data_IF_113042529839
#
_entry.id   IF_113042529839
#
_cell.length_a   1.000
_cell.length_b   1.000
_cell.length_c   1.000
_cell.angle_alpha   90.00
_cell.angle_beta   90.00
_cell.angle_gamma   90.00
#
_symmetry.space_group_name_H-M   'P 1'
#
loop_
_entity.id
_entity.type
_entity.pdbx_description
1 polymer ?
#
# COMPACT_ATOMS: atom_id res chain seq x y z
N UNK A 1 -48.15 -64.33 -20.31
CA UNK A 1 -48.10 -65.22 -19.15
C UNK A 1 -48.05 -64.51 -17.67
N UNK A 2 -49.01 -64.07 -17.82
CA UNK A 2 -49.74 -64.23 -16.59
C UNK A 2 -49.16 -64.18 -15.27
N UNK A 3 -49.30 -63.97 -13.75
CA UNK A 3 -50.31 -63.62 -13.23
C UNK A 3 -50.37 -62.69 -12.15
N UNK A 4 -51.27 -62.21 -12.20
CA UNK A 4 -52.19 -61.37 -10.86
C UNK A 4 -52.23 -61.61 -9.41
N UNK A 5 -51.81 -60.99 -8.28
CA UNK A 5 -52.01 -61.19 -7.17
C UNK A 5 -52.25 -59.49 -6.56
N UNK A 6 -53.68 -59.78 -5.80
CA UNK A 6 -54.63 -58.69 -5.38
C UNK A 6 -53.99 -58.86 -3.71
N UNK A 7 -54.09 -57.58 -3.03
CA UNK A 7 -54.51 -57.64 -2.04
C UNK A 7 -54.41 -56.52 -1.15
N UNK A 8 -55.10 -55.43 -0.64
CA UNK A 8 -55.86 -55.17 0.75
C UNK A 8 -54.66 -53.85 1.05
N UNK A 9 -55.45 -52.58 1.02
CA UNK A 9 -55.59 -51.26 1.94
C UNK A 9 -55.74 -51.26 3.35
N UNK A 10 -54.26 -50.93 4.12
CA UNK A 10 -54.37 -50.48 5.38
C UNK A 10 -54.39 -48.85 5.38
N UNK A 11 -55.29 -47.90 5.74
CA UNK A 11 -54.95 -46.68 6.25
C UNK A 11 -54.21 -46.51 7.37
N UNK A 12 -53.13 -45.55 7.80
CA UNK A 12 -52.89 -45.16 8.74
C UNK A 12 -51.93 -44.12 9.00
N UNK A 13 -52.08 -43.07 9.29
CA UNK A 13 -51.84 -41.56 10.11
C UNK A 13 -50.37 -41.15 9.39
N UNK A 14 -50.90 -39.74 8.95
CA UNK A 14 -49.97 -38.99 8.66
C UNK A 14 -49.55 -37.81 10.15
N UNK A 15 -48.05 -38.64 10.80
CA UNK A 15 -47.71 -37.65 11.32
C UNK A 15 -46.49 -37.13 10.69
N UNK A 16 -47.17 -35.39 10.59
CA UNK A 16 -46.18 -34.64 10.52
C UNK A 16 -44.73 -34.39 11.13
N UNK A 17 -43.72 -34.52 11.14
CA UNK A 17 -42.53 -33.96 12.44
C UNK A 17 -42.41 -32.86 11.42
N UNK A 18 -42.39 -31.84 12.04
CA UNK A 18 -42.15 -30.75 11.77
C UNK A 18 -40.75 -30.32 12.33
N UNK A 19 -39.44 -30.54 11.74
CA UNK A 19 -38.30 -30.52 12.23
C UNK A 19 -37.94 -28.82 11.99
N UNK A 20 -37.63 -28.43 13.41
CA UNK A 20 -37.20 -27.51 13.67
C UNK A 20 -36.01 -27.36 13.25
N UNK A 21 -35.35 -26.92 12.31
CA UNK A 21 -33.63 -26.42 12.19
C UNK A 21 -33.54 -25.43 12.51
N UNK A 22 -32.91 -25.46 13.97
CA UNK A 22 -32.43 -24.35 14.69
C UNK A 22 -30.77 -24.41 14.06
N UNK A 23 -31.35 -23.09 13.18
CA UNK A 23 -30.16 -22.69 12.91
C UNK A 23 -29.07 -21.93 14.24
N UNK A 24 -28.25 -22.68 14.63
CA UNK A 24 -27.21 -22.38 15.24
C UNK A 24 -26.23 -21.22 14.48
N UNK A 25 -26.46 -20.45 14.82
CA UNK A 25 -25.33 -18.91 14.13
C UNK A 25 -24.18 -19.51 15.07
N UNK A 26 -22.93 -19.54 14.84
CA UNK A 26 -21.51 -19.52 15.32
C UNK A 26 -21.20 -18.07 15.61
N UNK A 27 -22.62 -17.39 16.53
CA UNK A 27 -21.80 -16.09 17.01
C UNK A 27 -20.56 -16.56 17.86
N UNK A 28 -19.60 -15.81 18.03
CA UNK A 28 -18.26 -16.25 18.98
C UNK A 28 -19.04 -15.84 20.41
N UNK A 29 -18.52 -16.60 21.41
CA UNK A 29 -18.79 -16.60 22.63
C UNK A 29 -18.25 -14.93 23.20
N UNK A 30 -19.58 -14.52 23.80
CA UNK A 30 -19.04 -13.32 24.70
C UNK A 30 -18.38 -13.03 25.27
N UNK A 31 -17.51 -12.48 25.05
CA UNK A 31 -16.10 -11.71 25.73
C UNK A 31 -16.00 -11.48 27.27
N UNK A 32 -15.74 -12.82 27.49
CA UNK A 32 -15.02 -12.73 29.13
C UNK A 32 -14.91 -11.29 29.94
N UNK A 33 -14.66 -11.16 31.22
CA UNK A 33 -14.62 -9.90 31.75
C UNK A 33 -13.18 -9.61 31.71
N UNK A 34 -12.47 -10.18 31.58
CA UNK A 34 -10.89 -9.75 31.55
C UNK A 34 -11.25 -8.91 30.13
N UNK A 35 -11.24 -9.52 29.00
CA UNK A 35 -11.40 -9.24 27.83
C UNK A 35 -12.06 -7.50 27.69
N UNK A 36 -13.26 -7.69 27.98
CA UNK A 36 -13.73 -5.96 28.21
C UNK A 36 -13.29 -5.26 29.35
N UNK A 37 -12.52 -5.91 30.09
CA UNK A 37 -12.07 -4.73 31.16
C UNK A 37 -10.73 -4.58 30.20
N UNK A 38 -9.97 -5.41 29.43
CA UNK A 38 -8.37 -4.90 28.69
C UNK A 38 -8.80 -4.27 27.92
N UNK A 39 -10.37 -4.17 27.11
CA UNK A 39 -10.39 -3.57 25.97
C UNK A 39 -10.94 -2.11 26.03
N UNK A 40 -11.56 -1.99 27.89
CA UNK A 40 -11.90 -0.49 28.40
C UNK A 40 -10.85 0.02 28.53
N UNK A 41 -9.62 -0.12 29.44
CA UNK A 41 -8.41 0.17 29.53
C UNK A 41 -7.49 1.15 28.63
N UNK A 42 -7.74 -0.27 27.38
CA UNK A 42 -6.55 0.48 25.79
C UNK A 42 -7.79 1.67 25.40
N UNK A 43 -9.16 1.89 25.22
CA UNK A 43 -9.57 2.65 24.84
C UNK A 43 -9.59 3.86 25.65
N UNK A 44 -9.55 3.85 26.89
CA UNK A 44 -9.14 4.97 27.79
C UNK A 44 -7.34 5.86 27.34
N UNK A 45 -6.78 4.87 27.31
CA UNK A 45 -5.52 4.71 26.91
C UNK A 45 -5.39 5.71 25.28
N UNK A 46 -6.31 4.77 24.29
CA UNK A 46 -6.54 6.11 22.60
C UNK A 46 -7.21 7.14 22.80
N UNK A 47 -8.06 7.03 23.43
CA UNK A 47 -8.63 8.44 23.65
C UNK A 47 -7.69 9.39 24.42
N UNK A 48 -7.23 9.39 25.22
CA UNK A 48 -6.12 10.08 26.14
C UNK A 48 -4.57 10.59 25.03
N UNK A 49 -4.24 9.59 24.01
CA UNK A 49 -3.35 9.89 23.35
C UNK A 49 -4.01 11.12 22.17
N UNK A 50 -5.38 11.07 21.79
CA UNK A 50 -6.00 11.46 20.78
C UNK A 50 -5.80 13.04 21.39
N UNK A 51 -6.28 13.47 22.86
CA UNK A 51 -6.14 14.14 23.46
C UNK A 51 -5.17 14.77 23.89
N UNK A 52 -4.19 14.36 23.40
CA UNK A 52 -2.86 14.73 23.90
C UNK A 52 -2.51 14.56 25.72
N UNK A 53 -3.50 14.12 26.57
CA UNK A 53 -3.07 13.94 27.87
C UNK A 53 -2.33 12.84 28.23
N UNK A 54 -0.76 13.21 28.51
CA UNK A 54 0.33 12.34 28.64
C UNK A 54 -0.42 11.45 30.16
N UNK A 55 -0.67 12.22 31.07
CA UNK A 55 -0.81 11.96 32.35
C UNK A 55 -2.24 10.90 32.05
N UNK A 56 -3.06 11.01 31.92
CA UNK A 56 -4.02 9.78 31.29
C UNK A 56 -3.78 8.96 30.35
N UNK A 57 -2.57 9.08 29.76
CA UNK A 57 -2.33 7.94 28.89
C UNK A 57 -1.18 7.06 29.65
N UNK A 58 -0.83 7.01 30.50
CA UNK A 58 0.40 6.39 31.80
C UNK A 58 -0.61 5.79 32.37
N UNK A 59 -2.27 6.01 32.49
CA UNK A 59 -3.06 5.29 32.85
C UNK A 59 -3.17 3.86 32.33
N UNK A 60 -2.81 2.77 33.37
CA UNK A 60 -2.90 1.33 32.70
C UNK A 60 -1.67 0.82 32.57
N UNK A 61 -0.45 1.65 31.94
CA UNK A 61 0.81 1.12 32.14
C UNK A 61 1.67 0.81 33.36
N UNK A 62 2.47 -0.28 32.77
CA UNK A 62 3.47 -0.79 34.28
C UNK A 62 4.63 -0.04 33.91
N UNK A 63 5.19 0.50 35.58
CA UNK A 63 6.29 1.70 35.72
C UNK A 63 7.17 0.92 35.10
N UNK A 64 7.80 -0.09 34.76
CA UNK A 64 8.54 -0.68 33.62
C UNK A 64 8.15 -0.19 32.01
N UNK A 65 7.35 -0.42 31.75
CA UNK A 65 7.00 0.34 30.33
C UNK A 65 6.85 1.46 29.97
N UNK A 66 6.21 2.53 31.45
CA UNK A 66 5.54 3.68 30.89
C UNK A 66 6.80 4.06 30.55
N UNK A 67 8.12 4.44 30.56
CA UNK A 67 9.32 5.32 29.67
C UNK A 67 9.34 5.18 28.61
N UNK A 68 9.32 3.67 28.13
CA UNK A 68 9.27 3.91 26.72
C UNK A 68 7.91 3.85 25.62
N UNK A 69 6.57 4.17 26.76
CA UNK A 69 5.15 3.99 25.91
C UNK A 69 5.35 5.97 26.22
N UNK A 70 6.01 6.21 27.01
CA UNK A 70 5.61 7.91 27.35
C UNK A 70 6.84 8.46 26.05
N UNK A 71 7.57 7.98 25.37
CA UNK A 71 8.60 8.48 24.38
C UNK A 71 7.89 8.18 23.21
N UNK A 72 7.13 6.99 22.80
CA UNK A 72 6.57 6.63 21.68
C UNK A 72 5.25 7.85 21.96
N UNK A 73 4.26 8.18 23.09
CA UNK A 73 3.55 9.08 23.21
C UNK A 73 4.25 10.79 22.54
N UNK A 74 5.23 10.84 22.77
CA UNK A 74 5.79 11.92 21.95
C UNK A 74 6.15 11.80 20.89
N UNK A 75 6.82 11.15 20.31
CA UNK A 75 7.15 10.69 18.89
C UNK A 75 5.90 10.92 17.71
N UNK A 76 4.48 11.04 18.47
CA UNK A 76 3.37 11.21 17.85
C UNK A 76 3.05 12.94 18.20
N UNK A 77 3.49 13.44 18.99
CA UNK A 77 3.23 14.78 19.02
C UNK A 77 2.72 15.59 17.50
N UNK A 78 3.44 15.36 16.74
CA UNK A 78 3.62 15.80 15.08
C UNK A 78 2.52 15.31 14.48
N UNK A 79 1.98 14.27 14.49
CA UNK A 79 2.01 13.17 13.81
C UNK A 79 -0.39 13.48 13.91
N UNK A 80 -0.99 14.25 12.58
CA UNK A 80 -2.42 14.56 12.91
C UNK A 80 -3.27 13.22 12.71
N UNK A 81 -3.26 12.80 13.94
CA UNK A 81 -4.15 11.84 14.33
C UNK A 81 -5.51 11.80 14.13
N UNK A 82 -6.49 11.14 13.39
CA UNK A 82 -8.04 11.27 13.37
C UNK A 82 -8.68 10.43 13.96
N UNK A 83 -7.74 9.17 13.74
CA UNK A 83 -8.32 8.03 15.05
C UNK A 83 -7.23 6.99 15.80
N UNK A 84 -7.13 6.38 16.73
CA UNK A 84 -6.33 5.88 17.42
C UNK A 84 -7.47 4.60 18.20
N UNK A 85 -7.50 3.18 17.97
CA UNK A 85 -8.19 2.54 18.21
C UNK A 85 -7.62 0.97 19.09
N UNK A 86 -7.87 0.59 19.59
CA UNK A 86 -7.52 -0.71 19.48
C UNK A 86 -8.77 -2.20 19.26
N UNK A 87 -8.60 -2.67 18.68
CA UNK A 87 -9.32 -4.30 19.49
C UNK A 87 -9.00 -5.54 20.09
N UNK A 88 -8.98 -5.98 20.78
CA UNK A 88 -8.59 -7.34 21.31
C UNK A 88 -9.36 -8.11 20.32
N UNK A 89 -8.42 -9.10 19.94
CA UNK A 89 -9.04 -9.93 19.07
C UNK A 89 -8.93 -11.47 20.30
N UNK A 90 -7.80 -11.64 20.97
CA UNK A 90 -7.39 -12.73 21.69
C UNK A 90 -6.64 -12.47 23.13
N UNK A 91 -7.21 -12.83 24.39
CA UNK A 91 -6.53 -13.29 25.38
C UNK A 91 -6.41 -14.05 26.17
N UNK A 92 -4.83 -14.58 26.39
CA UNK A 92 -3.87 -15.69 26.91
C UNK A 92 -3.79 -15.47 27.87
N UNK A 93 -4.70 -16.09 28.77
CA UNK A 93 -4.39 -15.85 30.63
C UNK A 93 -2.94 -17.17 30.67
N UNK A 94 -1.84 -16.66 30.88
CA UNK A 94 -0.87 -17.04 31.04
C UNK A 94 -0.52 -17.35 32.49
N UNK A 95 -1.62 -17.06 33.56
CA UNK A 95 -1.51 -17.35 35.15
C UNK A 95 -2.60 -16.76 35.85
N UNK A 96 -2.84 -16.64 37.15
CA UNK A 96 -3.75 -15.94 37.89
C UNK A 96 -4.30 -14.25 37.53
N UNK A 97 -2.43 -13.47 37.44
CA UNK A 97 -2.44 -12.13 37.57
C UNK A 97 -1.78 -11.86 35.75
N UNK A 98 -1.48 -12.46 35.12
CA UNK A 98 -1.32 -12.18 33.61
C UNK A 98 -1.64 -12.59 32.53
N UNK A 99 -1.52 -12.15 31.83
CA UNK A 99 -2.19 -12.23 30.38
C UNK A 99 -1.32 -11.79 28.94
N UNK A 100 -1.08 -12.56 28.02
CA UNK A 100 -1.05 -11.85 26.65
C UNK A 100 -2.22 -11.77 25.41
N UNK A 101 -2.18 -10.58 25.48
CA UNK A 101 -3.23 -10.50 24.53
C UNK A 101 -2.65 -10.19 23.34
N UNK A 102 -3.40 -9.99 22.09
CA UNK A 102 -3.46 -10.19 20.49
C UNK A 102 -4.37 -9.12 20.68
N UNK A 103 -4.27 -7.84 20.17
CA UNK A 103 -4.79 -6.60 19.30
C UNK A 103 -4.62 -5.89 18.16
N UNK A 104 -5.45 -6.07 17.38
CA UNK A 104 -5.09 -4.74 16.38
C UNK A 104 -4.91 -3.50 16.18
N UNK A 105 -4.14 -2.52 15.98
CA UNK A 105 -4.26 -1.36 16.61
C UNK A 105 -4.52 -0.77 15.26
N UNK A 106 -5.97 0.59 15.42
CA UNK A 106 -5.88 1.12 13.72
C UNK A 106 -5.99 2.28 14.14
N UNK A 107 -5.36 3.33 13.20
CA UNK A 107 -4.88 4.88 13.46
C UNK A 107 -5.13 5.39 11.75
N UNK A 108 -5.59 6.51 12.00
CA UNK A 108 -6.24 6.97 10.61
C UNK A 108 -5.20 8.91 10.54
N UNK A 109 -4.19 8.94 9.51
CA UNK A 109 -3.98 10.62 9.24
C UNK A 109 -5.21 11.00 8.98
N UNK A 110 -5.43 12.72 9.90
CA UNK A 110 -6.55 13.34 9.56
C UNK A 110 -6.59 13.90 8.54
N UNK A 111 -7.68 14.11 7.49
CA UNK A 111 -7.38 14.03 6.08
C UNK A 111 -6.85 14.09 5.21
N UNK A 112 -6.34 12.86 5.24
CA UNK A 112 -5.71 11.65 4.19
C UNK A 112 -6.43 9.99 4.57
N UNK A 113 -6.28 9.80 5.51
CA UNK A 113 -7.21 8.14 5.39
C UNK A 113 -8.20 8.24 5.51
N UNK A 114 -9.18 7.73 4.76
CA UNK A 114 -10.52 7.07 4.61
C UNK A 114 -10.84 6.03 5.57
N UNK A 115 -9.95 5.18 5.43
CA UNK A 115 -10.09 4.05 6.23
C UNK A 115 -9.11 3.63 7.50
N UNK A 116 -9.10 2.93 8.31
CA UNK A 116 -7.96 2.89 9.27
C UNK A 116 -6.79 2.12 8.74
N UNK A 117 -5.47 2.21 8.62
CA UNK A 117 -4.22 1.75 8.61
C UNK A 117 -4.32 0.75 10.10
N UNK A 118 -4.25 -0.59 9.59
CA UNK A 118 -4.23 -1.35 10.63
C UNK A 118 -3.17 -2.23 10.81
N UNK A 119 -2.61 -2.74 12.21
CA UNK A 119 -1.26 -3.37 12.62
C UNK A 119 -1.32 -4.30 13.83
N UNK A 120 -0.94 -5.58 13.97
CA UNK A 120 -0.87 -6.35 14.82
C UNK A 120 -0.20 -5.58 15.93
N UNK A 121 -0.98 -6.13 17.50
CA UNK A 121 0.35 -5.95 18.45
C UNK A 121 -0.52 -7.01 19.66
N UNK A 122 1.34 -7.49 19.94
CA UNK A 122 1.24 -8.43 21.18
C UNK A 122 1.34 -7.80 22.57
N UNK A 123 0.66 -7.39 23.29
CA UNK A 123 0.48 -6.96 24.74
C UNK A 123 1.07 -8.05 25.99
N UNK A 124 1.84 -8.11 26.61
CA UNK A 124 2.01 -8.42 28.09
C UNK A 124 1.05 -7.68 28.93
N UNK A 125 0.18 -8.28 29.89
CA UNK A 125 -0.61 -7.60 30.97
C UNK A 125 -0.48 -8.19 32.10
N UNK A 126 -0.29 -7.40 33.22
CA UNK A 126 -0.65 -7.78 34.67
C UNK A 126 -1.68 -7.01 35.30
N UNK A 127 -2.28 -8.35 36.20
CA UNK A 127 -3.78 -8.11 37.36
C UNK A 127 -2.77 -7.42 38.21
N UNK A 128 -3.18 -6.23 38.63
CA UNK A 128 -3.23 -5.54 40.21
C UNK A 128 -4.29 -4.77 41.19
N UNK A 129 -4.73 -5.21 41.91
CA UNK A 129 -5.96 -5.04 42.55
C UNK A 129 -7.20 -5.16 41.98
N UNK A 130 -7.80 -5.87 41.28
CA UNK A 130 -8.54 -5.82 40.49
C UNK A 130 -8.60 -5.01 39.01
N UNK A 131 -7.24 -4.36 38.40
CA UNK A 131 -6.72 -3.61 37.25
C UNK A 131 -5.51 -4.27 36.39
N UNK A 132 -6.19 -4.39 35.25
CA UNK A 132 -5.23 -4.27 34.32
C UNK A 132 -4.21 -3.72 33.90
N UNK A 133 -2.75 -3.61 33.63
CA UNK A 133 -1.45 -2.88 33.54
C UNK A 133 -0.93 -3.89 32.12
N UNK A 134 -0.11 -2.88 30.99
CA UNK A 134 0.60 -3.09 30.03
C UNK A 134 1.85 -3.65 30.57
N UNK A 135 2.56 -4.42 30.29
CA UNK A 135 4.25 -4.67 31.02
C UNK A 135 4.86 -4.79 29.93
N UNK A 136 4.19 -4.78 28.31
CA UNK A 136 4.92 -5.04 27.18
C UNK A 136 4.18 -4.61 26.19
N UNK A 137 4.50 -4.41 25.23
CA UNK A 137 3.89 -3.80 24.03
C UNK A 137 4.86 -4.27 22.72
N UNK A 138 4.50 -5.34 22.33
CA UNK A 138 5.32 -5.57 20.67
C UNK A 138 4.49 -5.39 19.61
N UNK A 139 5.14 -5.25 18.31
CA UNK A 139 4.41 -5.68 16.80
C UNK A 139 3.89 -7.21 16.74
N UNK A 140 2.95 -7.30 16.99
CA UNK A 140 2.72 -8.80 15.85
C UNK A 140 4.07 -9.35 14.71
N UNK A 141 4.21 -10.68 14.88
CA UNK A 141 5.57 -11.12 14.04
C UNK A 141 5.80 -10.77 12.58
N UNK A 142 4.39 -10.38 12.06
CA UNK A 142 5.05 -10.06 10.99
C UNK A 142 4.53 -8.22 10.22
N UNK A 143 4.48 -7.65 11.36
CA UNK A 143 3.99 -6.57 11.13
C UNK A 143 4.83 -5.23 11.13
N UNK A 144 5.03 -4.98 10.15
CA UNK A 144 5.69 -3.63 10.02
C UNK A 144 5.92 -2.72 11.14
N UNK A 145 6.91 -2.08 11.12
CA UNK A 145 7.12 -1.06 12.11
C UNK A 145 6.63 0.35 11.71
N UNK A 146 6.56 0.93 12.67
CA UNK A 146 5.36 2.22 12.59
C UNK A 146 6.84 3.38 12.78
N UNK A 147 6.55 4.81 11.82
CA UNK A 147 7.42 5.46 11.59
C UNK A 147 7.83 6.05 12.90
N UNK A 148 6.99 6.74 13.73
CA UNK A 148 7.13 6.51 15.16
C UNK A 148 7.73 6.12 16.08
N UNK A 149 7.74 4.83 15.70
CA UNK A 149 8.60 3.31 16.39
C UNK A 149 10.37 3.80 16.36
N UNK A 150 10.46 4.45 15.04
CA UNK A 150 11.90 4.90 14.74
C UNK A 150 12.06 6.23 15.85
N UNK A 151 11.52 7.14 16.07
CA UNK A 151 11.86 8.21 16.52
C UNK A 151 10.96 9.79 16.15
N UNK A 152 11.23 10.82 16.98
CA UNK A 152 10.30 12.08 17.27
C UNK A 152 10.06 11.74 15.08
N UNK A 153 8.64 12.71 15.23
CA UNK A 153 8.07 12.64 13.56
C UNK A 153 8.06 14.10 13.50
N UNK A 154 8.69 14.51 13.30
CA UNK A 154 8.31 15.94 12.43
C UNK A 154 7.41 16.01 11.27
N UNK A 155 6.47 16.67 11.23
CA UNK A 155 5.56 16.99 10.17
C UNK A 155 5.69 18.41 9.34
N UNK A 156 5.63 18.22 7.95
CA UNK A 156 5.45 18.90 6.85
C UNK A 156 4.52 19.13 5.96
N UNK A 157 3.51 20.06 6.22
CA UNK A 157 1.96 20.28 5.44
C UNK A 157 2.32 20.93 4.03
N UNK A 158 1.91 20.39 3.20
CA UNK A 158 1.93 21.03 1.52
C UNK A 158 0.51 21.07 1.12
N UNK A 159 0.28 21.88 0.31
CA UNK A 159 -0.62 22.11 0.05
C UNK A 159 -1.47 21.18 -0.34
N UNK A 160 -1.18 20.08 -0.61
CA UNK A 160 -1.91 18.59 -0.99
C UNK A 160 -0.53 17.31 -0.88
N UNK A 161 0.12 17.56 0.21
CA UNK A 161 1.07 16.71 0.79
C UNK A 161 1.01 16.63 1.78
N UNK A 162 1.00 15.30 2.73
CA UNK A 162 1.79 15.48 4.19
C UNK A 162 3.26 14.74 4.55
N UNK A 163 4.39 15.79 4.73
CA UNK A 163 5.41 14.67 4.74
C UNK A 163 5.65 14.90 5.98
N UNK A 164 5.81 13.30 6.91
CA UNK A 164 6.08 13.21 8.05
C UNK A 164 7.67 12.20 8.15
N UNK A 165 8.86 13.06 8.72
CA UNK A 165 9.98 12.34 8.46
C UNK A 165 11.01 11.98 9.53
N UNK A 166 11.32 11.24 10.41
CA UNK A 166 12.22 10.77 11.22
C UNK A 166 14.01 10.98 11.00
N UNK A 167 14.69 11.91 11.93
CA UNK A 167 15.93 12.35 11.71
C UNK A 167 16.19 12.73 10.81
N UNK A 168 15.64 13.70 10.16
CA UNK A 168 16.06 14.38 8.76
C UNK A 168 15.52 16.12 8.75
N UNK A 169 16.64 16.60 8.34
CA UNK A 169 16.63 18.04 7.87
C UNK A 169 15.22 18.64 8.13
N UNK A 170 14.50 19.51 8.46
CA UNK A 170 13.02 20.08 7.79
C UNK A 170 13.20 20.82 6.90
N UNK A 171 14.27 21.23 6.23
CA UNK A 171 14.36 21.88 4.39
C UNK A 171 14.18 20.44 3.91
N UNK A 172 14.67 19.35 3.91
CA UNK A 172 14.76 18.20 3.25
C UNK A 172 12.88 17.96 3.04
N UNK A 173 12.50 17.67 3.81
CA UNK A 173 10.80 17.63 4.32
C UNK A 173 10.42 18.82 4.01
N UNK A 174 10.41 19.95 3.79
CA UNK A 174 9.83 21.14 2.92
C UNK A 174 9.89 20.86 1.45
N UNK A 175 11.24 20.92 1.44
CA UNK A 175 11.45 20.77 -0.27
C UNK A 175 11.10 19.61 -1.02
N UNK A 176 10.39 17.88 -0.35
CA UNK A 176 9.82 17.11 -0.74
C UNK A 176 8.51 17.48 -0.79
N UNK A 177 7.93 18.04 0.40
CA UNK A 177 6.79 18.66 0.44
C UNK A 177 6.09 19.72 -0.64
N UNK A 178 7.26 20.33 -1.33
CA UNK A 178 6.93 21.35 -2.73
C UNK A 178 6.87 20.66 -3.39
N UNK A 179 7.99 19.62 -3.73
CA UNK A 179 7.95 18.80 -4.73
C UNK A 179 6.58 17.31 -4.87
N UNK A 180 6.30 17.43 -4.02
CA UNK A 180 5.23 16.51 -3.69
C UNK A 180 3.52 17.24 -4.40
N UNK A 181 3.76 18.18 -3.97
CA UNK A 181 2.99 19.63 -4.46
C UNK A 181 2.72 19.86 -5.89
N UNK A 182 4.39 19.59 -6.51
CA UNK A 182 3.88 19.91 -7.49
C UNK A 182 3.27 18.27 -8.42
N UNK A 183 3.70 17.48 -8.09
CA UNK A 183 3.44 16.05 -8.55
C UNK A 183 1.95 15.61 -8.58
N UNK A 184 1.27 16.21 -7.68
CA UNK A 184 -0.27 16.13 -7.94
C UNK A 184 -0.94 16.48 -8.78
N UNK A 185 -0.85 17.91 -9.14
CA UNK A 185 -1.57 18.56 -10.42
C UNK A 185 -0.75 17.59 -11.49
N UNK A 186 0.52 17.37 -11.40
CA UNK A 186 0.73 16.94 -13.11
C UNK A 186 0.43 15.61 -12.92
N UNK A 187 -0.27 14.72 -12.27
CA UNK A 187 -0.12 13.32 -11.66
C UNK A 187 -1.89 13.62 -12.45
N UNK A 188 -2.97 14.15 -11.80
CA UNK A 188 -3.71 14.38 -12.49
C UNK A 188 -4.39 15.11 -13.48
N UNK A 189 -3.25 15.76 -13.87
CA UNK A 189 -3.37 15.84 -16.00
C UNK A 189 -3.07 14.56 -16.89
N UNK A 190 -2.54 13.54 -15.99
CA UNK A 190 -2.30 12.68 -16.67
C UNK A 190 -3.10 10.99 -16.29
N UNK A 191 -3.37 11.37 -15.43
CA UNK A 191 -4.69 10.67 -14.90
C UNK A 191 -6.12 11.08 -14.34
N UNK A 192 -6.98 11.40 -15.26
CA UNK A 192 -8.29 12.29 -15.33
C UNK A 192 -9.35 11.84 -14.30
N UNK A 193 -8.93 10.41 -14.14
CA UNK A 193 -9.86 9.23 -13.40
C UNK A 193 -10.04 9.95 -11.85
N UNK A 194 -11.49 9.99 -10.86
CA UNK A 194 -11.54 10.52 -9.64
C UNK A 194 -10.12 9.55 -8.32
N UNK A 195 -9.26 10.56 -7.48
CA UNK A 195 -8.75 10.51 -6.66
C UNK A 195 -8.52 11.39 -5.75
N UNK A 196 -7.87 10.35 -4.57
CA UNK A 196 -7.61 11.64 -3.68
C UNK A 196 -6.96 13.39 -3.62
N UNK A 197 -6.55 12.89 -4.90
CA UNK A 197 -5.92 14.43 -4.85
C UNK A 197 -4.42 15.22 -3.91
N UNK A 198 -4.44 14.10 -3.24
CA UNK A 198 -3.32 14.34 -2.16
C UNK A 198 -2.18 13.47 -1.80
N UNK A 199 -1.20 13.23 -0.69
CA UNK A 199 -0.18 12.30 -0.86
C UNK A 199 0.20 12.30 0.70
N UNK A 200 0.48 11.39 1.05
CA UNK A 200 1.70 10.91 2.29
C UNK A 200 2.39 10.51 2.22
N UNK A 201 3.51 11.56 2.20
CA UNK A 201 5.27 10.70 2.13
C UNK A 201 5.98 10.88 3.15
N UNK A 202 6.34 9.47 3.46
CA UNK A 202 7.26 9.12 4.92
C UNK A 202 8.30 9.17 4.42
N UNK A 203 9.51 9.67 5.96
CA UNK A 203 10.81 9.80 4.98
C UNK A 203 11.54 9.59 6.98
N UNK A 204 11.99 8.21 6.55
CA UNK A 204 13.26 7.09 7.83
C UNK A 204 14.08 7.95 8.06
N UNK A 205 15.04 7.82 9.07
CA UNK A 205 16.40 8.25 9.13
C UNK A 205 17.39 7.52 8.45
N UNK A 206 17.14 6.07 7.73
CA UNK A 206 17.89 5.87 7.07
C UNK A 206 17.34 4.67 6.01
N UNK A 207 18.04 4.09 5.19
CA UNK A 207 17.35 2.72 4.68
C UNK A 207 17.41 1.84 5.09
N UNK A 208 18.12 1.55 6.36
CA UNK A 208 17.32 0.25 7.12
C UNK A 208 15.95 0.40 7.71
N UNK A 209 15.53 1.87 8.47
CA UNK A 209 14.88 2.28 9.12
C UNK A 209 13.82 2.21 7.99
N UNK A 210 13.80 2.17 6.39
CA UNK A 210 12.98 2.06 5.83
C UNK A 210 12.62 0.55 5.17
N UNK A 211 14.02 -0.22 5.21
CA UNK A 211 13.38 -1.51 5.43
C UNK A 211 12.47 -2.30 6.45
N UNK A 212 12.54 -1.32 7.33
CA UNK A 212 11.39 -1.67 8.91
C UNK A 212 10.43 -1.26 8.15
N UNK A 213 9.93 -0.10 8.00
CA UNK A 213 8.46 0.80 7.66
C UNK A 213 7.78 -0.75 6.51
N UNK A 214 8.70 -1.45 5.51
CA UNK A 214 8.65 -2.39 4.18
C UNK A 214 8.56 -4.04 4.83
N UNK A 215 9.09 -3.91 6.29
CA UNK A 215 9.07 -5.27 6.61
C UNK A 215 9.85 -6.43 6.30
N UNK A 216 10.99 -5.55 5.53
CA UNK A 216 11.56 -6.41 4.85
C UNK A 216 13.31 -5.97 5.13
N UNK A 217 14.51 -6.50 4.73
CA UNK A 217 16.03 -5.78 4.91
C UNK A 217 16.17 -4.44 4.00
N UNK A 218 16.56 -3.47 4.97
CA UNK A 218 16.83 -2.09 4.11
C UNK A 218 17.46 -2.43 2.63
N UNK A 219 18.65 -3.59 2.87
CA UNK A 219 19.69 -4.13 1.63
C UNK A 219 18.94 -4.19 0.42
N UNK A 220 17.86 -4.63 0.53
CA UNK A 220 16.64 -5.20 -0.85
C UNK A 220 16.51 -3.78 -1.99
N UNK A 221 16.06 -2.73 -0.92
CA UNK A 221 15.78 -1.39 -1.56
C UNK A 221 17.12 -0.57 -1.77
N UNK A 222 18.16 -0.96 -1.63
CA UNK A 222 19.44 -0.49 -1.96
C UNK A 222 19.26 -0.01 -3.68
N UNK A 223 19.54 1.39 -3.98
CA UNK A 223 19.36 2.62 -5.04
C UNK A 223 18.09 2.73 -5.25
N UNK A 224 17.27 2.36 -4.26
CA UNK A 224 15.55 2.60 -4.94
C UNK A 224 15.34 3.85 -4.34
N UNK A 225 14.91 5.30 -5.07
CA UNK A 225 14.86 6.38 -4.23
C UNK A 225 13.38 6.56 -3.25
N UNK A 226 12.18 6.23 -4.14
CA UNK A 226 10.96 5.81 -3.02
C UNK A 226 10.35 4.58 -3.61
N UNK A 227 9.07 4.59 -2.82
CA UNK A 227 8.28 2.91 -2.91
C UNK A 227 6.96 3.43 -2.32
N UNK A 228 5.81 3.54 -3.23
CA UNK A 228 4.73 3.21 -2.97
C UNK A 228 4.16 2.42 -2.35
N UNK A 229 3.43 2.24 -1.61
CA UNK A 229 2.58 1.16 -0.49
C UNK A 229 0.95 1.68 -0.57
N UNK A 230 0.19 0.59 -0.29
CA UNK A 230 -1.01 0.59 -0.17
C UNK A 230 -1.77 -0.67 -0.84
N UNK A 231 -3.17 -1.14 -0.44
CA UNK A 231 -3.73 -2.22 -0.83
C UNK A 231 -4.16 -1.68 -2.12
N UNK A 232 -4.06 -3.32 -3.06
CA UNK A 232 -4.58 -3.37 -4.43
C UNK A 232 -5.51 -3.38 -4.03
N UNK A 233 -6.51 -2.55 -5.05
CA UNK A 233 -8.16 -2.64 -4.74
C UNK A 233 -8.40 -2.55 -4.04
N UNK A 234 -8.09 -1.32 -2.74
CA UNK A 234 -8.85 -0.75 -1.67
C UNK A 234 -10.24 -0.25 -1.73
N UNK A 235 -11.05 -0.78 -1.24
CA UNK A 235 -12.29 -0.15 -1.15
C UNK A 235 -12.17 1.61 -0.70
N UNK A 236 -13.47 2.22 -0.88
CA UNK A 236 -13.55 3.52 -0.34
C UNK A 236 -13.05 3.60 1.28
N UNK A 237 -13.18 2.88 2.07
CA UNK A 237 -12.62 2.89 3.17
C UNK A 237 -10.83 2.37 3.28
N UNK A 238 -10.30 2.19 2.06
CA UNK A 238 -8.60 1.72 2.59
C UNK A 238 -8.25 3.47 3.06
N UNK A 239 -7.08 2.86 3.82
CA UNK A 239 -6.29 3.47 4.16
C UNK A 239 -5.57 4.42 2.96
N UNK A 240 -5.05 5.80 2.95
CA UNK A 240 -4.26 6.27 2.30
C UNK A 240 -3.04 5.29 1.41
N UNK A 241 -2.60 5.45 0.05
CA UNK A 241 -1.48 5.04 0.25
C UNK A 241 -0.26 5.76 0.78
N UNK A 242 0.95 5.28 0.79
CA UNK A 242 2.39 6.16 1.49
C UNK A 242 3.33 5.82 0.29
N UNK A 243 3.72 6.97 0.34
CA UNK A 243 5.36 6.57 -0.49
C UNK A 243 6.23 7.18 0.45
N UNK A 244 7.11 5.76 0.41
CA UNK A 244 8.32 6.03 1.78
C UNK A 244 9.82 6.15 0.99
N UNK A 245 10.12 6.94 1.07
CA UNK A 245 11.46 7.76 0.56
C UNK A 245 12.66 7.25 1.21
N UNK A 246 13.49 6.49 0.01
CA UNK A 246 14.78 6.68 0.81
C UNK A 246 15.66 7.73 1.10
N UNK A 247 16.19 8.12 2.07
CA UNK A 247 16.98 9.13 1.97
C UNK A 247 17.93 9.13 1.19
N UNK A 248 18.88 7.94 1.49
CA UNK A 248 20.24 7.81 0.54
C UNK A 248 19.96 8.00 -0.70
N UNK A 249 19.51 7.09 -1.59
CA UNK A 249 19.17 7.16 -2.69
C UNK A 249 18.52 8.12 -3.48
N UNK A 250 17.22 8.76 -2.33
CA UNK A 250 16.94 10.24 -2.97
C UNK A 250 17.41 11.29 -2.99
N UNK A 251 18.11 11.52 -1.76
CA UNK A 251 19.66 12.49 -1.60
C UNK A 251 20.64 12.70 -2.94
N UNK A 252 21.09 11.68 -3.13
CA UNK A 252 21.76 12.18 -4.45
C UNK A 252 21.20 12.44 -5.68
N UNK A 253 19.84 12.35 -5.65
CA UNK A 253 19.59 12.87 -6.94
C UNK A 253 19.09 14.56 -6.87
N UNK A 254 19.49 15.04 -8.21
CA UNK A 254 19.16 16.26 -8.25
C UNK A 254 17.94 17.16 -8.15
N UNK A 255 17.53 17.94 -8.39
CA UNK A 255 16.22 18.29 -8.28
C UNK A 255 15.13 18.12 -9.37
N UNK A 256 15.83 17.30 -10.31
CA UNK A 256 14.99 16.92 -11.82
C UNK A 256 14.60 15.27 -11.13
N UNK A 257 15.86 14.68 -11.19
CA UNK A 257 15.42 13.57 -10.59
C UNK A 257 14.31 13.45 -9.46
N UNK A 258 14.56 14.05 -8.27
CA UNK A 258 13.91 14.09 -7.44
C UNK A 258 11.85 14.11 -7.50
N UNK A 259 12.14 15.23 -8.65
CA UNK A 259 10.57 15.38 -9.13
C UNK A 259 10.05 14.25 -9.79
N UNK A 260 10.96 14.01 -10.58
CA UNK A 260 10.46 12.76 -11.43
C UNK A 260 10.03 11.70 -10.42
N UNK A 261 10.86 10.95 -9.10
CA UNK A 261 10.65 10.04 -8.37
C UNK A 261 9.18 10.58 -8.12
N UNK A 262 8.83 11.54 -6.95
CA UNK A 262 7.82 11.87 -6.39
C UNK A 262 6.28 12.25 -7.45
N UNK A 263 6.89 12.56 -8.77
CA UNK A 263 5.30 12.36 -9.72
C UNK A 263 5.31 10.63 -9.94
N UNK A 264 6.35 9.79 -10.21
CA UNK A 264 6.71 8.44 -10.66
C UNK A 264 5.66 8.11 -9.41
N UNK A 265 6.26 8.19 -8.04
CA UNK A 265 5.51 7.23 -6.96
C UNK A 265 3.83 8.17 -6.52
N UNK A 266 3.61 9.22 -6.68
CA UNK A 266 2.26 9.82 -6.88
C UNK A 266 0.68 9.02 -7.51
N UNK A 267 2.09 9.03 -9.19
CA UNK A 267 1.27 8.18 -9.99
C UNK A 267 0.45 7.26 -9.69
N UNK A 268 1.34 5.87 -8.99
CA UNK A 268 0.94 5.07 -8.31
C UNK A 268 -0.14 5.32 -7.29
N UNK A 269 0.12 6.48 -6.42
CA UNK A 269 -1.40 6.49 -5.39
C UNK A 269 -2.86 6.70 -5.98
N UNK A 270 -2.38 7.64 -7.54
CA UNK A 270 -3.92 7.89 -8.39
C UNK A 270 -4.53 6.88 -9.24
N UNK A 271 -3.44 5.93 -9.15
CA UNK A 271 -3.69 4.46 -10.28
C UNK A 271 -4.66 3.92 -9.33
N UNK A 272 -4.00 3.27 -8.73
CA UNK A 272 -4.31 2.42 -7.12
C UNK A 272 -5.62 1.61 -7.10
N UNK A 273 -6.99 2.41 -7.60
CA UNK A 273 -8.37 1.54 -7.42
C UNK A 273 -8.29 1.30 -9.10
N UNK A 274 -7.61 1.67 -10.10
CA UNK A 274 -7.62 0.54 -11.34
C UNK A 274 -6.65 -0.38 -11.21
N UNK A 275 -5.77 -0.27 -10.55
CA UNK A 275 -4.77 -1.27 -10.70
C UNK A 275 -5.24 -2.45 -9.83
N UNK A 276 -4.77 -3.58 -10.91
CA UNK A 276 -4.80 -5.26 -9.99
C UNK A 276 -4.27 -5.74 -10.41
N UNK A 277 -4.16 -7.28 -9.61
CA UNK A 277 -2.78 -8.64 -10.18
C UNK A 277 -3.53 -8.45 -11.55
N UNK A 278 -4.29 -8.17 -12.25
CA UNK A 278 -4.39 -7.88 -13.96
C UNK A 278 -3.63 -7.20 -14.11
N UNK A 279 -3.16 -6.18 -13.59
CA UNK A 279 -2.39 -5.22 -14.08
C UNK A 279 -0.87 -5.51 -14.30
N UNK A 280 -0.16 -5.69 -15.31
CA UNK A 280 1.28 -6.12 -15.66
C UNK A 280 2.46 -5.09 -15.46
N UNK A 281 3.41 -5.52 -14.93
CA UNK A 281 4.31 -4.35 -13.78
C UNK A 281 4.39 -3.24 -15.13
N UNK A 282 5.23 -3.90 -16.18
CA UNK A 282 5.59 -3.25 -17.18
C UNK A 282 4.00 -2.08 -17.63
N UNK A 283 3.27 -2.16 -17.40
CA UNK A 283 1.69 -1.02 -17.56
C UNK A 283 1.95 0.08 -16.61
N UNK A 284 1.96 -0.52 -14.87
CA UNK A 284 2.33 0.19 -14.00
C UNK A 284 2.97 0.90 -13.61
N UNK A 285 4.46 0.34 -14.24
CA UNK A 285 5.77 0.85 -13.96
C UNK A 285 5.74 2.26 -15.25
N UNK A 286 5.67 1.71 -16.32
CA UNK A 286 5.72 2.59 -17.70
C UNK A 286 4.44 3.82 -17.65
N UNK A 287 3.52 2.97 -16.89
CA UNK A 287 2.80 4.67 -17.25
C UNK A 287 3.10 5.74 -16.10
N UNK A 288 3.56 5.21 -14.78
CA UNK A 288 4.00 6.19 -13.90
C UNK A 288 5.39 6.98 -14.39
N UNK A 289 6.50 6.67 -15.16
CA UNK A 289 6.87 6.95 -15.89
C UNK A 289 6.85 7.68 -16.95
N UNK A 290 5.60 7.07 -17.60
CA UNK A 290 4.93 7.95 -18.45
C UNK A 290 4.67 9.51 -17.81
N UNK A 291 3.78 9.49 -16.94
CA UNK A 291 3.09 10.71 -16.12
C UNK A 291 4.43 11.13 -15.65
N UNK A 292 5.50 10.90 -15.45
CA UNK A 292 6.71 11.74 -14.87
C UNK A 292 7.34 12.29 -15.85
N UNK A 293 7.49 11.76 -16.72
CA UNK A 293 8.62 12.21 -17.78
C UNK A 293 7.89 13.38 -18.60
N UNK A 294 6.38 13.79 -18.85
CA UNK A 294 5.31 14.00 -19.43
C UNK A 294 5.67 15.58 -19.05
N UNK A 295 5.73 16.35 -20.41
CA UNK A 295 5.66 17.77 -20.28
C UNK A 295 7.38 18.13 -19.70
N UNK A 296 8.23 17.58 -19.69
CA UNK A 296 9.24 17.91 -19.02
C UNK A 296 10.70 18.89 -19.97
N UNK A 297 9.94 18.09 -21.36
CA UNK A 297 11.27 18.37 -22.36
C UNK A 297 12.28 17.62 -22.61
N UNK A 298 12.24 16.32 -21.95
CA UNK A 298 13.26 15.73 -21.79
C UNK A 298 13.20 14.66 -23.28
N UNK A 299 14.09 14.38 -23.93
CA UNK A 299 13.63 13.40 -25.40
C UNK A 299 14.04 11.90 -24.78
N UNK A 300 13.40 11.18 -25.25
CA UNK A 300 13.84 9.33 -25.31
C UNK A 300 15.12 9.26 -24.65
N UNK A 301 15.96 9.52 -25.74
CA UNK A 301 17.47 9.45 -25.69
C UNK A 301 18.04 9.93 -24.11
N UNK A 302 17.55 11.17 -23.58
CA UNK A 302 17.67 11.44 -22.15
C UNK A 302 17.60 11.00 -21.22
N UNK A 303 16.07 10.25 -21.33
CA UNK A 303 15.77 9.63 -20.28
C UNK A 303 15.45 7.75 -20.28
N UNK A 304 16.23 7.23 -21.06
CA UNK A 304 16.24 6.00 -21.76
C UNK A 304 17.84 5.59 -21.93
N UNK A 305 18.94 5.84 -21.18
CA UNK A 305 20.06 6.16 -21.30
C UNK A 305 20.77 4.62 -21.88
N UNK A 306 19.95 3.73 -20.82
CA UNK A 306 20.58 2.13 -20.54
C UNK A 306 19.81 1.14 -22.23
N UNK A 307 18.78 1.33 -22.12
CA UNK A 307 17.79 0.81 -23.38
C UNK A 307 18.60 1.67 -24.58
N UNK A 308 18.67 3.13 -25.01
CA UNK A 308 19.51 3.32 -25.53
C UNK A 308 21.11 3.01 -26.28
N UNK A 309 21.77 2.46 -25.32
CA UNK A 309 22.84 1.97 -25.43
C UNK A 309 22.62 0.19 -25.85
N UNK A 310 21.51 -0.42 -25.28
CA UNK A 310 21.84 -1.74 -25.55
C UNK A 310 20.80 -1.47 -27.50
N UNK A 311 20.15 -0.95 -27.86
CA UNK A 311 19.31 -0.46 -29.03
C UNK A 311 20.35 -0.36 -30.65
N UNK A 312 21.27 0.93 -29.69
CA UNK A 312 22.58 0.98 -30.52
C UNK A 312 23.71 -0.10 -30.55
N UNK A 313 23.62 -0.93 -29.43
CA UNK A 313 24.63 -2.38 -29.67
C UNK A 313 24.36 -3.19 -30.35
N UNK A 314 23.00 -3.08 -31.06
CA UNK A 314 22.23 -4.05 -32.10
C UNK A 314 21.25 -5.11 -31.19
N UNK A 315 21.42 -4.54 -29.80
CA UNK A 315 20.17 -5.50 -28.64
C UNK A 315 18.85 -4.88 -28.86
N UNK A 316 18.39 -5.13 -29.98
CA UNK A 316 16.81 -4.76 -29.86
C UNK A 316 16.04 -5.93 -29.15
N UNK A 317 15.35 -5.11 -27.80
CA UNK A 317 14.46 -6.37 -27.21
C UNK A 317 13.51 -6.65 -28.34
N UNK A 318 13.01 -8.18 -28.40
CA UNK A 318 11.91 -8.86 -28.65
C UNK A 318 10.90 -8.77 -28.51
N UNK A 319 10.45 -8.49 -26.74
CA UNK A 319 8.85 -8.16 -26.01
C UNK A 319 9.07 -7.78 -25.11
N UNK A 320 7.78 -7.36 -24.92
CA UNK A 320 8.08 -5.98 -23.64
C UNK A 320 8.28 -7.04 -22.55
N UNK A 321 8.80 -6.09 -21.23
CA UNK A 321 9.92 -6.82 -20.43
C UNK A 321 8.59 -7.74 -19.58
N UNK A 322 8.62 -8.71 -18.90
CA UNK A 322 7.70 -9.60 -18.20
C UNK A 322 7.88 -8.61 -16.77
N UNK A 323 7.06 -9.38 -15.49
CA UNK A 323 7.32 -8.68 -15.05
C UNK A 323 7.92 -9.13 -13.61
N UNK A 324 9.18 -10.36 -13.88
CA UNK A 324 10.62 -10.67 -13.59
C UNK A 324 11.69 -9.97 -13.93
N UNK A 325 11.26 -9.03 -15.16
CA UNK A 325 12.43 -8.06 -15.21
C UNK A 325 12.62 -6.59 -14.21
N UNK A 326 11.13 -6.67 -13.39
CA UNK A 326 11.40 -5.67 -12.61
C UNK A 326 12.11 -5.96 -11.04
N UNK A 327 12.17 -7.25 -10.85
CA UNK A 327 12.41 -7.51 -9.62
C UNK A 327 13.62 -7.09 -9.26
N UNK A 328 14.13 -6.72 -7.87
CA UNK A 328 15.09 -5.78 -7.02
C UNK A 328 15.88 -6.67 -6.87
N UNK A 329 17.37 -6.52 -6.94
CA UNK A 329 18.28 -7.08 -6.98
C UNK A 329 18.96 -7.74 -7.23
N UNK A 330 18.44 -7.75 -8.81
CA UNK A 330 19.21 -8.59 -10.52
C UNK A 330 20.51 -7.48 -10.50
N UNK A 331 20.62 -7.69 -12.03
CA UNK A 331 21.54 -6.65 -12.70
C UNK A 331 20.29 -4.92 -13.24
N UNK A 332 21.62 -4.29 -12.48
CA UNK A 332 20.75 -2.69 -12.21
C UNK A 332 20.52 -2.45 -13.87
N UNK A 333 21.36 -2.57 -14.62
CA UNK A 333 21.50 -1.91 -16.63
C UNK A 333 19.81 -3.00 -16.48
N UNK A 334 19.89 -4.15 -16.94
CA UNK A 334 18.84 -4.85 -16.96
C UNK A 334 17.52 -4.04 -16.43
N UNK A 335 17.13 -3.91 -15.14
CA UNK A 335 16.46 -3.36 -14.48
C UNK A 335 15.90 -2.45 -15.00
N UNK A 336 16.77 -1.14 -15.25
CA UNK A 336 16.91 0.32 -16.37
C UNK A 336 16.03 -0.13 -17.31
N UNK A 337 16.84 -1.25 -18.52
CA UNK A 337 15.81 -1.20 -19.26
C UNK A 337 14.69 -1.88 -19.66
N UNK A 338 14.21 -2.19 -18.40
CA UNK A 338 12.90 -2.62 -18.43
C UNK A 338 11.80 -1.33 -18.18
N UNK A 339 12.13 -0.55 -16.71
CA UNK A 339 11.47 0.60 -16.92
C UNK A 339 11.29 1.47 -18.23
N UNK A 340 13.03 1.59 -18.60
CA UNK A 340 12.41 2.94 -19.92
C UNK A 340 12.15 1.96 -21.48
N UNK A 341 12.02 0.46 -21.69
CA UNK A 341 11.34 -0.31 -22.60
C UNK A 341 9.57 0.18 -22.03
N UNK A 342 9.24 -0.24 -20.70
CA UNK A 342 7.77 -0.02 -20.24
C UNK A 342 7.22 1.57 -20.82
N UNK A 343 8.11 2.16 -20.12
CA UNK A 343 8.03 3.81 -20.25
C UNK A 343 7.75 4.18 -21.60
N UNK A 344 8.45 3.33 -22.24
CA UNK A 344 8.68 3.99 -23.99
C UNK A 344 7.28 2.89 -24.73
N UNK A 345 6.55 1.93 -23.94
CA UNK A 345 5.35 1.37 -24.29
C UNK A 345 4.00 2.25 -24.29
N UNK A 346 4.37 2.79 -22.94
CA UNK A 346 3.17 4.22 -22.61
C UNK A 346 3.06 5.08 -23.14
N UNK A 347 4.59 5.61 -23.71
CA UNK A 347 4.58 6.76 -24.51
C UNK A 347 4.05 6.32 -26.16
N UNK A 348 4.24 5.15 -26.73
CA UNK A 348 3.69 4.86 -28.05
C UNK A 348 2.61 4.77 -27.74
N UNK A 349 1.42 4.18 -26.78
CA UNK A 349 0.23 4.49 -26.70
C UNK A 349 -0.41 5.70 -27.27
N UNK A 350 0.70 6.95 -25.91
CA UNK A 350 -0.07 8.09 -26.10
C UNK A 350 -0.10 8.64 -27.40
N UNK A 351 1.47 8.73 -27.70
CA UNK A 351 1.74 9.68 -29.35
C UNK A 351 0.57 8.41 -30.17
N UNK A 352 0.55 7.45 -30.65
CA UNK A 352 -0.11 6.88 -31.87
C UNK A 352 -1.66 6.91 -31.74
N UNK A 353 -2.43 6.56 -30.47
CA UNK A 353 -4.19 6.50 -30.13
C UNK A 353 -4.25 7.67 -28.81
N UNK A 354 -3.30 8.77 -28.43
CA UNK A 354 -3.76 9.63 -27.22
C UNK A 354 -3.95 9.31 -25.97
N UNK A 355 -3.50 10.44 -25.20
CA UNK A 355 -3.14 10.46 -23.78
C UNK A 355 -4.68 9.58 -23.06
N UNK A 356 -5.56 9.88 -23.50
CA UNK A 356 -7.15 9.22 -23.12
C UNK A 356 -7.19 7.45 -23.44
N UNK A 357 -6.39 6.83 -24.73
CA UNK A 357 -6.81 5.96 -25.03
C UNK A 357 -5.53 5.03 -24.05
N UNK A 358 -4.73 5.93 -23.63
CA UNK A 358 -3.51 4.93 -22.56
C UNK A 358 -4.45 4.84 -21.33
N UNK A 359 -5.03 6.19 -20.89
CA UNK A 359 -5.83 5.86 -19.49
C UNK A 359 -6.83 4.94 -19.93
N UNK A 360 -7.70 4.93 -20.73
CA UNK A 360 -8.64 3.68 -20.92
C UNK A 360 -8.17 2.78 -21.10
N UNK A 361 -7.19 2.48 -21.52
CA UNK A 361 -6.38 1.17 -21.52
C UNK A 361 -6.04 0.42 -20.61
N UNK A 362 -5.47 1.31 -19.72
CA UNK A 362 -4.96 1.01 -18.15
C UNK A 362 -6.13 0.53 -17.20
N UNK A 363 -7.01 1.02 -17.37
CA UNK A 363 -8.01 1.05 -16.81
C UNK A 363 -8.83 -0.61 -17.37
N UNK A 364 -9.15 -0.66 -18.64
CA UNK A 364 -9.55 -1.49 -19.00
C UNK A 364 -8.76 -3.12 -18.74
N UNK A 365 -7.41 -2.75 -18.74
CA UNK A 365 -6.33 -4.20 -18.40
C UNK A 365 -6.58 -4.33 -16.91
N UNK A 366 -6.87 -3.35 -16.02
CA UNK A 366 -6.94 -3.67 -14.27
C UNK A 366 -8.55 -3.83 -13.89
N UNK A 367 -9.49 -4.33 -15.22
CA UNK A 367 -10.78 -4.11 -14.99
C UNK A 367 -11.07 -5.59 -14.94
N UNK A 368 -10.07 -6.29 -15.78
CA UNK A 368 -9.79 -7.46 -16.07
C UNK A 368 -10.01 -8.32 -15.49
N UNK A 369 -11.00 -9.88 -14.93
CA UNK A 369 -10.98 -10.33 -14.37
C UNK A 369 -9.30 -11.41 -13.20
N UNK A 370 -8.73 -11.53 -14.53
CA UNK A 370 -7.55 -12.52 -14.47
C UNK A 370 -6.29 -11.75 -15.05
N UNK A 371 -4.93 -12.13 -15.11
CA UNK A 371 -3.72 -11.56 -15.77
C UNK A 371 -3.63 -12.06 -16.76
N UNK A 372 -4.27 -13.47 -17.35
CA UNK A 372 -4.32 -13.68 -18.46
C UNK A 372 -5.37 -13.46 -19.45
N UNK A 373 -4.98 -13.00 -20.87
CA UNK A 373 -5.99 -11.95 -21.40
C UNK A 373 -5.94 -10.69 -21.87
N UNK A 374 -5.91 -10.36 -20.24
CA UNK A 374 -5.86 -8.59 -20.13
C UNK A 374 -5.53 -7.87 -20.85
N UNK A 375 -4.21 -7.94 -21.57
CA UNK A 375 -3.40 -7.12 -22.16
C UNK A 375 -4.19 -7.60 -23.85
N UNK A 376 -4.03 -8.66 -23.58
CA UNK A 376 -4.74 -8.60 -25.29
C UNK A 376 -6.09 -8.56 -25.89
N UNK A 377 -6.97 -8.41 -24.31
CA UNK A 377 -8.07 -8.06 -24.79
C UNK A 377 -8.23 -6.58 -25.02
N UNK A 378 -7.31 -5.41 -24.00
CA UNK A 378 -7.64 -4.40 -24.13
C UNK A 378 -7.11 -3.59 -25.09
N UNK A 379 -6.12 -4.37 -25.78
CA UNK A 379 -5.13 -4.09 -26.79
C UNK A 379 -6.29 -4.17 -28.33
N UNK A 380 -7.03 -5.45 -28.07
CA UNK A 380 -8.51 -5.20 -28.90
C UNK A 380 -9.15 -4.41 -29.19
N UNK A 381 -10.15 -4.12 -27.53
CA UNK A 381 -11.06 -3.47 -27.52
C UNK A 381 -10.46 -2.04 -27.18
N UNK A 382 -10.16 -1.57 -26.72
CA UNK A 382 -9.77 -0.29 -26.95
C UNK A 382 -8.97 0.17 -27.97
N UNK A 383 -7.36 -0.51 -27.94
CA UNK A 383 -6.59 0.29 -29.11
C UNK A 383 -6.61 -0.41 -30.73
N UNK A 384 -7.53 -1.73 -30.93
CA UNK A 384 -7.83 -2.01 -32.12
C UNK A 384 -6.61 -2.75 -33.38
N UNK A 385 -5.60 -2.99 -31.94
CA UNK A 385 -4.27 -3.75 -31.96
C UNK A 385 -4.01 -5.26 -31.67
N UNK A 386 -3.51 -5.87 -32.23
CA UNK A 386 -2.91 -7.03 -31.65
C UNK A 386 -1.60 -7.28 -30.79
N UNK A 387 -1.49 -7.92 -30.03
CA UNK A 387 -0.16 -8.30 -29.05
C UNK A 387 1.09 -8.02 -30.09
N UNK A 388 0.83 -9.01 -31.36
CA UNK A 388 1.98 -9.32 -32.25
C UNK A 388 2.66 -7.46 -33.17
N UNK A 389 0.96 -6.69 -33.33
CA UNK A 389 1.43 -5.82 -33.91
C UNK A 389 1.78 -4.82 -33.21
N UNK A 390 1.33 -4.80 -31.91
CA UNK A 390 1.54 -4.08 -30.87
C UNK A 390 3.29 -4.17 -30.57
N UNK A 391 3.58 -5.28 -30.39
CA UNK A 391 4.68 -5.17 -30.12
C UNK A 391 5.93 -4.97 -30.93
N UNK A 392 5.40 -5.19 -32.54
CA UNK A 392 6.14 -4.76 -34.04
C UNK A 392 6.15 -3.09 -33.64
N UNK A 393 5.07 -2.52 -33.42
CA UNK A 393 5.01 -1.16 -33.12
C UNK A 393 6.14 -0.47 -32.06
N UNK A 394 5.77 -1.36 -30.92
CA UNK A 394 6.57 -0.45 -29.86
C UNK A 394 8.44 -0.81 -30.28
N UNK A 395 8.87 -2.22 -31.00
CA UNK A 395 10.00 -2.19 -31.28
C UNK A 395 10.63 -1.30 -31.86
N UNK A 396 9.76 -0.58 -33.43
CA UNK A 396 9.85 0.18 -34.05
C UNK A 396 10.12 1.29 -33.62
N UNK A 397 9.11 1.69 -32.79
CA UNK A 397 9.74 3.30 -31.96
C UNK A 397 10.84 3.39 -30.98
N UNK A 398 11.20 1.96 -30.28
CA UNK A 398 12.01 2.13 -29.69
C UNK A 398 13.38 2.28 -30.86
N UNK A 399 13.71 1.80 -31.78
CA UNK A 399 14.78 2.36 -32.86
C UNK A 399 14.59 3.71 -32.79
N UNK A 400 13.30 4.04 -33.40
CA UNK A 400 13.31 5.32 -34.01
C UNK A 400 13.55 6.50 -32.79
N UNK A 401 12.88 6.44 -31.72
CA UNK A 401 13.73 7.28 -30.71
C UNK A 401 14.82 7.14 -29.81
N UNK A 402 15.40 6.15 -29.97
CA UNK A 402 17.12 5.52 -29.12
C UNK A 402 18.13 5.47 -30.32
N UNK A 403 18.13 4.97 -31.79
CA UNK A 403 18.65 4.70 -32.56
C UNK A 403 19.44 6.06 -32.92
#
# INVERSE_FOLDING_TARGET
MAGQGRGAARRAGVCSAVALLALAGCGAPPPDSASREIQSMLDRRARALLARDEAAYAVGLDTSLAPAALKEFDHLAEVPLGSWDYRVKDVDRTGRDRATVRAELGYRVSGYDSGPVTTERVLDLIERDGRWYVTADRPGADAAQQLWQQGDVEAVRGARSLVLGVGQPEERLRAIAAAADRAVPAVSAAWPSPWAGRVVVLVPASLDAMGGLLGAPGASYRGIAAVTTGEVRGGPDAPADRVIVNPEAYGVLGAFGQQIVLTHETTHVATRAATSPATPVWLSEGFADWAAYRGTGRTAAQAAPELRRAVRAGDLPAALPDDKAFAFGGDADALARAYEGAWLACELIAERWGEEKLTEFYRAVGAHPSREGAVEKALHEVLGTTPEDFTAAWRAHLGARLG
#
